data_IF_569452603172
#
_entry.id   IF_569452603172
#
_cell.length_a   1.000
_cell.length_b   1.000
_cell.length_c   1.000
_cell.angle_alpha   90.00
_cell.angle_beta   90.00
_cell.angle_gamma   90.00
#
_symmetry.space_group_name_H-M   'P 1'
#
loop_
_entity.id
_entity.type
_entity.pdbx_description
1 polymer ?
#
# COMPACT_ATOMS: atom_id res chain seq x y z
N UNK A 1 -31.95 -6.01 51.46
CA UNK A 1 -31.90 -4.37 52.37
C UNK A 1 -30.82 -3.89 51.67
N UNK A 2 -31.09 -2.81 50.46
CA UNK A 2 -30.48 -1.97 50.16
C UNK A 2 -29.21 -1.66 49.79
N UNK A 3 -28.00 -1.71 49.60
CA UNK A 3 -27.51 -1.18 48.49
C UNK A 3 -26.21 -0.30 48.97
N UNK A 4 -24.63 -0.41 47.92
CA UNK A 4 -24.62 0.74 46.90
C UNK A 4 -23.58 0.16 46.23
N UNK A 5 -23.48 1.00 45.19
CA UNK A 5 -23.20 0.82 43.61
C UNK A 5 -21.63 1.15 43.88
N UNK A 6 -20.83 1.34 43.31
CA UNK A 6 -19.66 1.96 43.08
C UNK A 6 -19.34 1.82 40.94
N UNK A 7 -19.55 2.84 40.55
CA UNK A 7 -18.96 3.33 39.06
C UNK A 7 -18.02 3.90 38.91
N UNK A 8 -17.10 3.11 38.34
CA UNK A 8 -15.50 4.19 38.14
C UNK A 8 -15.28 3.66 36.24
N UNK A 9 -14.80 3.93 36.03
CA UNK A 9 -14.66 4.22 34.59
C UNK A 9 -12.92 4.51 34.92
N UNK A 10 -12.43 3.44 33.55
CA UNK A 10 -11.49 4.38 32.85
C UNK A 10 -10.08 2.84 32.55
N UNK A 11 -10.03 3.02 31.58
CA UNK A 11 -8.69 2.93 30.27
C UNK A 11 -6.92 2.31 30.86
N UNK A 12 -6.99 1.86 30.37
CA UNK A 12 -5.46 1.49 30.13
C UNK A 12 -4.85 0.41 30.32
N UNK A 13 -4.59 -0.50 29.06
CA UNK A 13 -3.56 -1.46 28.91
C UNK A 13 -2.76 -1.87 29.95
N UNK A 14 -3.23 -2.86 30.38
CA UNK A 14 -2.16 -3.88 30.70
C UNK A 14 -0.59 -3.95 30.23
N UNK A 15 0.56 -3.79 31.18
CA UNK A 15 1.83 -4.08 31.19
C UNK A 15 1.83 -5.25 31.38
N UNK A 16 2.17 -6.17 30.68
CA UNK A 16 2.52 -7.85 31.56
C UNK A 16 4.09 -8.09 31.75
N UNK A 17 4.31 -7.95 32.99
CA UNK A 17 5.69 -8.61 33.32
C UNK A 17 5.37 -9.78 33.60
N UNK A 18 6.13 -10.60 32.30
CA UNK A 18 6.27 -12.26 32.97
C UNK A 18 7.71 -12.36 33.83
N UNK A 19 7.25 -13.10 34.78
CA UNK A 19 8.55 -13.88 36.10
C UNK A 19 9.07 -15.08 35.18
N UNK A 20 10.08 -15.43 35.04
CA UNK A 20 11.04 -16.80 34.63
C UNK A 20 11.18 -17.55 36.05
N UNK A 21 9.96 -18.40 35.81
CA UNK A 21 10.30 -19.78 36.77
C UNK A 21 11.24 -21.05 36.22
N UNK A 22 12.65 -21.14 35.99
CA UNK A 22 13.38 -22.26 36.26
C UNK A 22 12.98 -23.47 36.59
N UNK A 23 13.12 -24.36 35.95
CA UNK A 23 12.63 -25.84 36.67
C UNK A 23 13.88 -26.60 35.57
N UNK A 24 14.79 -27.23 36.27
CA UNK A 24 15.83 -28.41 35.89
C UNK A 24 15.24 -29.44 36.06
N UNK A 25 15.86 -30.26 34.87
CA UNK A 25 15.93 -31.56 35.19
C UNK A 25 16.78 -31.85 34.30
N UNK A 26 17.40 -33.40 34.38
CA UNK A 26 18.49 -34.08 34.03
C UNK A 26 18.47 -35.02 33.51
N UNK A 27 19.03 -35.93 32.36
CA UNK A 27 19.58 -37.41 32.25
C UNK A 27 19.32 -37.82 30.66
N UNK A 28 20.40 -37.85 30.60
CA UNK A 28 21.02 -38.94 28.98
C UNK A 28 20.31 -39.94 28.87
N UNK A 29 20.31 -40.74 27.44
CA UNK A 29 21.39 -41.30 27.13
C UNK A 29 21.48 -41.20 25.17
N UNK A 30 22.75 -41.16 24.81
CA UNK A 30 23.66 -41.81 23.95
C UNK A 30 22.72 -42.28 22.76
N UNK A 31 23.60 -42.09 21.64
CA UNK A 31 23.61 -42.56 20.07
C UNK A 31 24.22 -41.64 18.96
N UNK A 32 25.73 -42.49 18.98
CA UNK A 32 26.67 -41.97 18.06
C UNK A 32 25.73 -41.52 16.34
N UNK A 33 26.26 -40.72 15.75
CA UNK A 33 27.26 -40.93 14.53
C UNK A 33 28.47 -39.49 14.35
N UNK A 34 30.08 -39.42 14.53
CA UNK A 34 30.77 -38.68 13.97
C UNK A 34 31.05 -38.34 12.29
N UNK A 35 30.19 -37.26 12.09
CA UNK A 35 31.10 -37.63 10.42
C UNK A 35 32.13 -36.19 10.81
N UNK A 36 33.19 -36.49 11.12
CA UNK A 36 34.45 -36.00 10.98
C UNK A 36 34.46 -35.74 9.33
N UNK A 37 33.85 -34.62 8.87
CA UNK A 37 34.35 -34.44 7.46
C UNK A 37 35.13 -33.31 7.47
N UNK A 38 36.51 -33.93 7.91
CA UNK A 38 38.21 -32.88 8.15
C UNK A 38 38.68 -32.29 6.45
N UNK A 39 37.67 -31.54 6.32
CA UNK A 39 37.80 -30.41 4.96
C UNK A 39 39.01 -29.72 5.75
N UNK A 40 40.17 -29.75 5.05
CA UNK A 40 41.28 -29.09 5.33
C UNK A 40 40.85 -27.41 3.97
N UNK A 41 40.40 -26.46 4.43
CA UNK A 41 40.63 -25.26 4.02
C UNK A 41 41.63 -24.83 4.65
N UNK A 42 42.69 -24.55 3.87
CA UNK A 42 44.16 -23.96 4.47
C UNK A 42 43.29 -22.76 4.46
N UNK A 43 44.16 -22.09 5.70
CA UNK A 43 43.76 -20.92 6.32
C UNK A 43 44.58 -19.92 5.72
N UNK A 44 44.38 -19.70 4.46
CA UNK A 44 44.50 -17.78 3.82
C UNK A 44 43.69 -17.38 4.88
N UNK A 45 44.12 -17.14 5.66
CA UNK A 45 43.60 -16.05 6.48
C UNK A 45 43.54 -14.85 5.34
N UNK A 46 42.02 -14.31 4.90
CA UNK A 46 41.54 -13.21 4.46
C UNK A 46 41.62 -12.33 5.51
N UNK A 47 42.92 -11.49 4.84
CA UNK A 47 43.23 -10.39 5.58
C UNK A 47 42.51 -9.41 4.83
N UNK A 48 41.06 -9.01 5.67
CA UNK A 48 40.06 -7.59 5.13
C UNK A 48 41.05 -7.01 5.43
N UNK A 49 41.38 -6.23 4.17
CA UNK A 49 42.36 -5.06 4.51
C UNK A 49 40.75 -3.81 4.65
N UNK A 50 41.06 -2.92 5.48
CA UNK A 50 39.97 -1.88 5.31
C UNK A 50 39.16 -1.35 4.36
N UNK A 51 39.95 -1.41 3.53
CA UNK A 51 39.58 -0.59 2.17
C UNK A 51 38.54 -1.11 1.18
N UNK A 52 37.98 -2.59 1.61
CA UNK A 52 36.92 -2.90 0.90
C UNK A 52 35.45 -3.19 1.77
N UNK A 53 35.39 -2.67 2.49
CA UNK A 53 34.24 -2.55 3.43
C UNK A 53 32.88 -1.74 2.72
N UNK A 54 31.96 -2.28 2.72
CA UNK A 54 31.10 -1.11 2.31
C UNK A 54 30.52 -0.40 2.73
N UNK A 55 30.62 0.79 2.13
CA UNK A 55 30.55 2.11 2.37
C UNK A 55 29.12 2.59 3.36
N UNK A 56 28.33 3.17 3.78
CA UNK A 56 26.89 3.44 4.36
C UNK A 56 26.56 4.70 3.24
N UNK A 57 26.12 4.63 2.15
CA UNK A 57 25.61 5.30 0.84
C UNK A 57 23.77 5.03 0.81
N UNK A 58 23.35 6.33 0.40
CA UNK A 58 21.64 6.18 -0.19
C UNK A 58 21.93 5.19 -1.64
N UNK A 59 21.32 4.28 -1.92
CA UNK A 59 21.42 3.78 -2.95
C UNK A 59 21.09 4.12 -4.02
N UNK A 60 22.12 4.10 -5.12
CA UNK A 60 22.22 5.26 -6.42
C UNK A 60 21.44 4.24 -7.32
N UNK A 61 21.05 3.49 -7.45
CA UNK A 61 20.46 2.31 -8.03
C UNK A 61 18.89 2.62 -8.11
N UNK A 62 18.19 3.26 -7.08
CA UNK A 62 16.87 3.55 -6.76
C UNK A 62 16.13 4.17 -7.38
N UNK A 63 15.75 3.92 -8.77
CA UNK A 63 14.25 4.25 -9.62
C UNK A 63 13.70 5.83 -8.77
N UNK A 64 13.23 6.65 -9.51
CA UNK A 64 12.18 7.22 -8.76
C UNK A 64 10.71 6.47 -9.37
N UNK A 65 9.92 7.40 -8.06
CA UNK A 65 8.66 6.49 -7.98
C UNK A 65 7.90 7.17 -9.04
N UNK A 66 7.11 5.66 -9.70
CA UNK A 66 6.09 6.03 -10.77
C UNK A 66 4.80 7.11 -10.17
N UNK A 67 5.00 7.90 -11.11
CA UNK A 67 3.55 9.00 -10.58
C UNK A 67 2.39 8.65 -11.58
N UNK A 68 1.15 9.05 -11.50
CA UNK A 68 0.17 8.56 -12.17
C UNK A 68 -0.06 10.09 -13.28
N UNK A 69 -0.94 9.34 -14.27
CA UNK A 69 -1.27 10.19 -14.84
C UNK A 69 -1.80 11.50 -14.72
N UNK A 70 -2.22 11.61 -13.75
CA UNK A 70 -2.61 13.37 -13.15
C UNK A 70 -1.83 13.90 -12.06
N UNK A 71 -0.51 12.91 -11.67
CA UNK A 71 -0.06 13.75 -10.66
C UNK A 71 0.89 15.44 -11.45
N UNK A 72 0.76 16.55 -10.31
CA UNK A 72 1.29 17.67 -10.75
C UNK A 72 -0.07 18.30 -11.40
N UNK A 73 -0.81 17.67 -12.28
CA UNK A 73 -1.98 18.70 -13.09
C UNK A 73 -3.17 19.07 -11.98
N UNK A 74 -3.80 20.21 -12.68
CA UNK A 74 -4.58 20.34 -11.98
C UNK A 74 -5.96 20.17 -12.07
N UNK A 75 -6.75 19.95 -11.34
CA UNK A 75 -8.00 19.61 -12.22
C UNK A 75 -9.03 20.11 -11.66
N UNK A 76 -10.40 20.93 -12.92
CA UNK A 76 -11.30 21.91 -12.75
C UNK A 76 -12.81 20.83 -13.08
N UNK A 77 -13.30 21.27 -12.93
CA UNK A 77 -14.57 20.80 -12.52
C UNK A 77 -15.72 20.96 -14.05
N UNK A 78 -14.98 22.48 -14.47
CA UNK A 78 -15.01 22.75 -15.63
C UNK A 78 -14.90 22.06 -17.29
N UNK A 79 -14.04 20.88 -17.01
CA UNK A 79 -12.92 20.19 -17.82
C UNK A 79 -13.12 18.90 -17.92
N UNK A 80 -15.08 19.21 -18.66
CA UNK A 80 -15.72 18.21 -18.57
C UNK A 80 -15.22 16.86 -19.39
N UNK A 81 -14.15 16.78 -20.64
CA UNK A 81 -13.83 15.83 -21.46
C UNK A 81 -12.54 15.38 -20.23
N UNK A 82 -11.76 15.65 -19.81
CA UNK A 82 -11.21 15.03 -18.69
C UNK A 82 -11.81 14.22 -18.28
N UNK A 83 -12.75 14.82 -17.40
CA UNK A 83 -13.74 13.90 -16.25
C UNK A 83 -14.51 12.82 -17.12
N UNK A 84 -15.23 13.10 -18.32
CA UNK A 84 -15.87 11.91 -18.54
C UNK A 84 -15.07 10.73 -18.94
N UNK A 85 -13.55 10.65 -19.35
CA UNK A 85 -12.56 9.58 -19.16
C UNK A 85 -12.58 9.17 -17.83
N UNK A 86 -12.96 9.17 -16.87
CA UNK A 86 -12.92 8.56 -15.53
C UNK A 86 -14.50 7.69 -15.21
N UNK A 87 -15.19 7.73 -16.28
CA UNK A 87 -16.57 7.15 -15.88
C UNK A 87 -17.22 6.33 -16.58
N UNK A 88 -18.15 5.47 -16.66
CA UNK A 88 -18.56 4.13 -17.02
C UNK A 88 -19.30 5.24 -18.59
N UNK A 89 -19.34 4.59 -19.69
CA UNK A 89 -20.08 5.05 -20.73
C UNK A 89 -21.55 4.73 -20.58
N UNK A 90 -21.67 3.67 -20.28
CA UNK A 90 -23.04 3.28 -20.37
C UNK A 90 -23.90 3.75 -18.85
N UNK A 91 -23.71 3.68 -17.65
CA UNK A 91 -23.73 3.93 -16.43
C UNK A 91 -23.96 4.88 -15.83
N UNK A 92 -22.64 5.97 -16.09
CA UNK A 92 -22.49 7.10 -15.92
C UNK A 92 -21.30 6.66 -13.95
N UNK A 93 -21.57 5.84 -13.81
CA UNK A 93 -20.60 5.40 -12.86
C UNK A 93 -19.03 5.93 -12.46
N UNK A 94 -18.65 6.58 -11.37
CA UNK A 94 -17.23 6.97 -11.67
C UNK A 94 -16.09 5.57 -10.90
N UNK A 95 -15.54 5.80 -12.06
CA UNK A 95 -14.88 3.75 -11.79
C UNK A 95 -13.37 4.49 -10.47
N UNK A 96 -13.05 3.06 -9.80
CA UNK A 96 -12.63 3.12 -8.64
C UNK A 96 -10.80 3.33 -8.83
N UNK A 97 -10.08 3.27 -7.93
CA UNK A 97 -8.43 3.44 -8.27
C UNK A 97 -7.69 2.25 -8.45
N UNK A 98 -8.43 0.78 -8.62
CA UNK A 98 -7.91 -0.30 -9.27
C UNK A 98 -7.93 0.02 -10.49
N UNK A 99 -9.31 0.28 -11.27
CA UNK A 99 -9.12 0.80 -12.71
C UNK A 99 -8.24 1.90 -13.36
N UNK A 100 -8.78 3.06 -12.30
CA UNK A 100 -7.90 4.34 -12.95
C UNK A 100 -6.67 4.64 -12.57
N UNK A 101 -5.65 3.94 -11.99
CA UNK A 101 -4.44 4.07 -11.61
C UNK A 101 -4.23 5.55 -10.91
N UNK A 102 -4.90 6.03 -10.05
CA UNK A 102 -4.76 7.39 -9.74
C UNK A 102 -4.02 7.63 -8.08
N UNK A 103 -3.38 8.24 -8.06
CA UNK A 103 -3.12 8.39 -7.05
C UNK A 103 -4.41 8.91 -5.41
N UNK A 104 -3.88 8.37 -4.30
CA UNK A 104 -4.64 8.93 -3.14
C UNK A 104 -5.61 10.28 -3.18
N UNK A 105 -4.86 11.78 -3.66
CA UNK A 105 -5.06 12.60 -3.83
C UNK A 105 -6.20 13.24 -4.81
N UNK A 106 -5.41 13.09 -5.88
CA UNK A 106 -6.08 13.08 -7.33
C UNK A 106 -7.56 12.00 -7.84
N UNK A 107 -7.77 10.96 -6.88
CA UNK A 107 -9.06 10.26 -7.24
C UNK A 107 -10.15 11.04 -6.24
N UNK A 108 -9.34 12.16 -5.43
CA UNK A 108 -10.94 12.63 -4.48
C UNK A 108 -10.88 13.76 -5.20
N UNK A 109 -10.06 14.07 -5.57
CA UNK A 109 -10.12 15.27 -6.16
C UNK A 109 -11.28 15.28 -7.99
N UNK A 110 -11.20 14.26 -8.62
CA UNK A 110 -11.65 14.18 -9.77
C UNK A 110 -12.62 13.53 -8.94
N UNK A 111 -13.21 12.72 -8.14
CA UNK A 111 -14.68 12.86 -7.24
C UNK A 111 -15.31 13.42 -6.87
N UNK A 112 -14.75 14.86 -6.47
CA UNK A 112 -15.20 16.05 -5.86
C UNK A 112 -15.52 16.77 -7.36
N UNK A 113 -14.82 16.74 -8.49
CA UNK A 113 -14.82 17.33 -9.44
C UNK A 113 -16.16 16.58 -10.38
N UNK A 114 -16.19 15.68 -10.25
CA UNK A 114 -17.27 15.36 -11.58
C UNK A 114 -18.35 15.68 -10.64
N UNK A 115 -18.86 15.22 -9.21
CA UNK A 115 -19.92 15.66 -8.38
C UNK A 115 -20.07 16.91 -8.35
N UNK A 116 -19.34 18.30 -8.41
CA UNK A 116 -19.36 19.84 -8.56
C UNK A 116 -19.99 19.64 -10.23
N UNK A 117 -19.29 19.07 -10.84
CA UNK A 117 -20.02 19.56 -12.17
C UNK A 117 -21.22 18.63 -12.70
N UNK A 118 -21.79 17.36 -12.07
CA UNK A 118 -23.36 17.28 -12.30
C UNK A 118 -24.23 17.99 -11.53
N UNK A 119 -24.18 18.54 -10.16
CA UNK A 119 -24.93 19.49 -9.61
C UNK A 119 -25.15 20.71 -10.37
N UNK A 120 -23.69 21.45 -10.79
CA UNK A 120 -23.77 22.66 -11.76
C UNK A 120 -24.40 22.47 -12.93
N UNK A 121 -24.76 21.14 -13.70
CA UNK A 121 -25.54 21.13 -14.56
C UNK A 121 -24.62 20.70 -15.90
N UNK A 122 -22.79 20.63 -15.45
CA UNK A 122 -21.91 20.76 -17.14
C UNK A 122 -21.78 19.16 -17.36
N UNK A 123 -22.16 18.25 -16.59
CA UNK A 123 -21.91 16.89 -16.71
C UNK A 123 -23.14 16.06 -16.25
N UNK A 124 -23.94 15.22 -17.40
CA UNK A 124 -24.72 13.79 -17.13
C UNK A 124 -24.33 12.93 -15.70
N UNK A 125 -25.90 12.76 -15.03
CA UNK A 125 -25.05 11.38 -14.26
C UNK A 125 -25.75 10.19 -14.75
N UNK A 126 -26.28 10.02 -15.31
CA UNK A 126 -26.65 8.64 -15.71
C UNK A 126 -26.14 7.88 -16.58
N UNK A 127 -25.39 8.84 -17.74
CA UNK A 127 -24.75 8.72 -19.07
C UNK A 127 -23.29 9.48 -19.04
N UNK A 128 -22.29 9.05 -19.96
CA UNK A 128 -21.58 10.09 -20.38
C UNK A 128 -22.25 10.18 -22.00
N UNK A 129 -21.65 11.42 -21.82
CA UNK A 129 -21.82 12.55 -22.82
C UNK A 129 -21.57 11.72 -24.35
N UNK A 130 -22.04 11.55 -25.64
CA UNK A 130 -21.67 11.37 -26.38
C UNK A 130 -20.70 11.54 -27.16
N UNK A 131 -20.61 13.22 -27.10
CA UNK A 131 -19.33 13.78 -27.87
C UNK A 131 -17.97 13.15 -26.74
N UNK A 132 -18.16 12.53 -25.90
CA UNK A 132 -16.61 12.25 -25.44
C UNK A 132 -16.66 10.12 -25.34
N UNK A 133 -17.78 10.30 -26.33
CA UNK A 133 -17.35 8.74 -26.38
C UNK A 133 -15.77 8.33 -26.90
N UNK A 134 -15.43 8.96 -27.97
CA UNK A 134 -14.41 8.38 -28.84
C UNK A 134 -12.72 8.90 -28.54
N UNK A 135 -13.19 9.24 -26.99
CA UNK A 135 -12.05 9.56 -26.30
C UNK A 135 -10.98 8.58 -26.16
N UNK A 136 -9.31 8.85 -26.08
CA UNK A 136 -8.26 8.03 -25.88
C UNK A 136 -8.81 7.67 -24.05
N UNK A 137 -9.22 5.81 -24.07
CA UNK A 137 -9.55 4.98 -22.67
C UNK A 137 -8.03 5.11 -21.73
N UNK A 138 -8.42 6.15 -20.76
CA UNK A 138 -7.50 5.68 -19.93
C UNK A 138 -7.60 4.83 -18.57
N UNK A 139 -9.22 4.22 -18.87
CA UNK A 139 -9.05 3.07 -18.08
C UNK A 139 -9.20 2.07 -18.50
N UNK A 140 -8.54 0.42 -18.05
CA UNK A 140 -8.18 -0.50 -19.01
C UNK A 140 -9.46 -1.52 -18.58
N UNK A 141 -10.73 -1.24 -19.09
CA UNK A 141 -12.00 -1.79 -18.91
C UNK A 141 -12.30 -2.67 -20.29
N UNK A 142 -12.13 -3.72 -20.40
CA UNK A 142 -12.83 -4.34 -21.32
C UNK A 142 -14.93 -4.87 -21.13
N UNK A 143 -15.39 -4.41 -21.84
CA UNK A 143 -16.30 -4.59 -21.84
C UNK A 143 -16.83 -6.04 -22.19
N UNK A 144 -17.45 -6.74 -21.58
CA UNK A 144 -18.14 -8.13 -22.44
C UNK A 144 -18.84 -7.88 -24.24
N UNK A 145 -18.53 -7.96 -25.07
CA UNK A 145 -18.99 -7.73 -26.26
C UNK A 145 -20.19 -8.79 -26.60
#
# INVERSE_FOLDING_TARGET
MFAVVAVCSGVGRKSWITAAVGLADRGTHAGKVPALWRRGCSQYQRVASSEDLPIPMENPYKEPLKKCILCEKRVDYKNVQLLSQFISPFTGCIYGRHITGLCGKKQKEITKAIKRAQKMGFMPVTYKDPAYLKDPKVCNIRYRE
#
